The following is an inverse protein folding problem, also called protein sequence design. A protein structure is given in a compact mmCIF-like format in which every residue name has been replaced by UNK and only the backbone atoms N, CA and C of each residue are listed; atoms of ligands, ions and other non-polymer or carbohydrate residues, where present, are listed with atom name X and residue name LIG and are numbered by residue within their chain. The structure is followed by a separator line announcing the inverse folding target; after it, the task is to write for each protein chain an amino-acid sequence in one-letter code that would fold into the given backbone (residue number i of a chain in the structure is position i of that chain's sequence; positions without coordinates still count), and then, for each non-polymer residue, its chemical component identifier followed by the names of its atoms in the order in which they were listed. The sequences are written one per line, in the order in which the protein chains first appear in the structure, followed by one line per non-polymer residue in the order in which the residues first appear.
data_IF_711532841478
#
_entry.id   IF_711532841478
#
_cell.length_a   1.000
_cell.length_b   1.000
_cell.length_c   1.000
_cell.angle_alpha   90.00
_cell.angle_beta   90.00
_cell.angle_gamma   90.00
#
_symmetry.space_group_name_H-M   'P 1'
#
loop_
_entity.id
_entity.type
_entity.pdbx_description
1 polymer ?
#
# COMPACT_ATOMS: atom_id res chain seq x y z
N UNK A 1 -41.93 34.74 -39.17
CA UNK A 1 -42.01 33.95 -37.82
C UNK A 1 -41.93 32.51 -37.93
N UNK A 2 -40.70 32.15 -38.13
CA UNK A 2 -40.36 30.70 -38.24
C UNK A 2 -39.70 30.08 -36.93
N UNK A 3 -41.22 29.19 -35.41
CA UNK A 3 -40.91 28.45 -34.49
C UNK A 3 -39.73 27.76 -34.71
N UNK A 4 -38.97 28.14 -34.23
CA UNK A 4 -37.92 27.07 -33.71
C UNK A 4 -38.03 26.15 -32.91
N UNK A 5 -38.38 24.96 -33.38
CA UNK A 5 -38.49 23.69 -32.19
C UNK A 5 -37.32 23.58 -30.68
N UNK A 6 -38.06 22.82 -29.98
CA UNK A 6 -37.37 22.67 -28.56
C UNK A 6 -36.18 21.51 -28.91
N UNK A 7 -35.35 21.59 -30.20
CA UNK A 7 -34.02 20.54 -30.22
C UNK A 7 -33.60 20.41 -29.18
N UNK A 8 -32.90 21.48 -28.32
CA UNK A 8 -32.07 21.67 -27.46
C UNK A 8 -32.50 20.74 -26.13
N UNK A 9 -33.49 20.64 -26.11
CA UNK A 9 -34.41 20.05 -24.72
C UNK A 9 -34.22 18.56 -24.71
N UNK A 10 -34.47 18.14 -25.89
CA UNK A 10 -33.73 16.53 -26.21
C UNK A 10 -32.84 16.11 -25.60
N UNK A 11 -31.57 16.77 -25.81
CA UNK A 11 -30.19 16.25 -25.93
C UNK A 11 -29.60 16.75 -23.94
N UNK A 12 -30.42 17.43 -23.34
CA UNK A 12 -30.59 17.21 -21.80
C UNK A 12 -30.87 15.85 -21.17
N UNK A 13 -31.78 15.27 -21.60
CA UNK A 13 -32.30 13.60 -20.99
C UNK A 13 -31.42 12.57 -21.29
N UNK A 14 -30.71 12.51 -22.43
CA UNK A 14 -29.69 11.36 -22.65
C UNK A 14 -28.71 11.26 -21.41
N UNK A 15 -28.16 11.82 -20.80
CA UNK A 15 -27.27 12.11 -19.78
C UNK A 15 -27.40 11.25 -18.75
N UNK A 16 -27.96 10.67 -18.22
CA UNK A 16 -28.18 9.89 -16.84
C UNK A 16 -28.51 8.01 -16.85
N UNK A 17 -28.23 7.67 -18.26
CA UNK A 17 -28.36 6.48 -18.00
C UNK A 17 -26.76 5.77 -18.51
N UNK A 18 -25.92 5.70 -17.62
CA UNK A 18 -24.67 4.55 -17.64
C UNK A 18 -23.89 4.69 -16.34
N UNK A 19 -24.65 3.52 -15.77
CA UNK A 19 -24.00 2.77 -14.59
C UNK A 19 -24.73 1.26 -14.66
N UNK A 20 -24.39 0.99 -15.70
CA UNK A 20 -24.44 -0.70 -15.75
C UNK A 20 -23.13 -1.11 -14.91
N UNK A 21 -23.73 -1.42 -13.77
CA UNK A 21 -23.31 -2.59 -12.40
C UNK A 21 -22.65 -3.62 -13.28
N UNK A 22 -22.10 -3.89 -13.91
CA UNK A 22 -22.09 -5.60 -14.50
C UNK A 22 -21.48 -5.94 -12.90
N UNK A 23 -22.46 -7.37 -12.58
CA UNK A 23 -22.13 -7.93 -11.50
C UNK A 23 -20.81 -8.67 -12.05
N UNK A 24 -20.04 -8.48 -11.47
CA UNK A 24 -18.60 -9.48 -11.04
C UNK A 24 -18.93 -10.74 -10.43
N UNK A 25 -19.18 -11.95 -10.85
CA UNK A 25 -19.53 -13.11 -10.48
C UNK A 25 -18.55 -12.33 -9.12
N UNK A 26 -19.09 -13.28 -7.85
CA UNK A 26 -18.19 -13.21 -6.69
C UNK A 26 -17.15 -14.17 -7.01
N UNK A 27 -15.54 -13.44 -6.99
CA UNK A 27 -14.40 -13.95 -6.91
C UNK A 27 -14.98 -15.29 -5.71
N UNK A 28 -15.04 -16.47 -5.45
CA UNK A 28 -15.44 -17.21 -4.32
C UNK A 28 -14.24 -17.58 -3.04
N UNK A 29 -13.05 -17.20 -3.92
CA UNK A 29 -11.73 -16.13 -3.09
C UNK A 29 -12.48 -15.29 -1.86
N UNK A 30 -13.11 -15.26 -1.47
CA UNK A 30 -12.93 -13.77 -0.16
C UNK A 30 -11.93 -14.07 0.84
N UNK A 31 -10.73 -13.28 0.38
CA UNK A 31 -9.38 -13.08 0.79
C UNK A 31 -9.82 -12.95 2.60
N UNK A 32 -9.31 -13.30 4.07
CA UNK A 32 -9.73 -12.83 5.02
C UNK A 32 -9.78 -11.71 4.99
N UNK A 33 -10.59 -11.26 5.28
CA UNK A 33 -10.94 -9.64 6.37
C UNK A 33 -9.99 -9.03 7.05
N UNK A 34 -8.58 -8.43 7.25
CA UNK A 34 -8.12 -7.81 8.17
C UNK A 34 -8.65 -6.84 8.93
N UNK A 35 -9.00 -7.21 10.23
CA UNK A 35 -9.75 -6.12 11.36
C UNK A 35 -8.56 -5.51 11.74
N UNK A 36 -8.72 -4.23 11.32
CA UNK A 36 -7.26 -3.07 12.18
C UNK A 36 -7.80 -2.56 13.57
N UNK A 37 -6.80 -2.12 13.96
CA UNK A 37 -7.45 -1.43 15.59
C UNK A 37 -6.92 -0.18 14.59
N UNK A 38 -7.31 1.19 15.68
CA UNK A 38 -7.57 2.72 14.99
C UNK A 38 -6.10 2.83 14.89
N UNK A 39 -5.35 2.60 15.82
CA UNK A 39 -3.30 2.40 15.58
C UNK A 39 -3.17 1.87 14.16
N UNK A 40 -3.07 1.09 13.74
CA UNK A 40 -3.31 0.02 12.69
C UNK A 40 -4.08 1.07 11.18
N UNK A 41 -4.82 1.34 11.35
CA UNK A 41 -5.54 2.57 10.23
C UNK A 41 -5.02 3.47 10.59
N UNK A 42 -4.52 4.42 11.38
CA UNK A 42 -3.11 5.27 11.47
C UNK A 42 -2.13 5.14 10.86
N UNK A 43 -1.43 3.68 10.56
CA UNK A 43 -0.35 3.35 9.76
C UNK A 43 -0.68 3.05 8.64
N UNK A 44 -1.66 2.62 8.07
CA UNK A 44 -2.48 2.20 7.03
C UNK A 44 -1.90 3.58 6.06
N UNK A 45 -2.60 4.90 6.86
CA UNK A 45 -2.47 6.13 6.00
C UNK A 45 -0.89 6.59 6.09
N UNK A 46 0.37 6.31 6.85
CA UNK A 46 1.11 6.78 6.51
C UNK A 46 2.41 5.38 5.64
N UNK A 47 2.05 4.10 5.87
CA UNK A 47 2.32 4.08 4.71
C UNK A 47 1.93 4.20 3.19
N UNK A 48 0.55 4.39 3.34
CA UNK A 48 0.06 5.12 2.33
C UNK A 48 1.19 6.18 1.27
N UNK A 49 1.28 6.99 2.54
CA UNK A 49 2.12 8.31 2.09
C UNK A 49 3.03 8.17 1.60
N UNK A 50 4.03 7.52 2.17
CA UNK A 50 5.24 6.90 2.22
C UNK A 50 5.57 6.16 0.57
N UNK A 51 4.53 5.64 0.80
CA UNK A 51 4.30 4.27 -0.80
C UNK A 51 4.28 5.04 -1.70
N UNK A 52 3.51 6.39 -1.97
CA UNK A 52 3.34 7.25 -3.13
C UNK A 52 4.66 8.61 -2.98
N UNK A 53 5.03 8.71 -1.48
CA UNK A 53 6.19 9.35 -1.88
C UNK A 53 7.52 8.66 -2.96
N UNK A 54 7.81 7.62 -2.27
CA UNK A 54 8.42 6.47 -2.89
C UNK A 54 8.59 6.67 -3.97
N UNK A 55 7.37 6.37 -4.98
CA UNK A 55 6.87 6.00 -6.00
C UNK A 55 7.29 7.23 -6.95
N UNK A 56 7.02 8.36 -6.20
CA UNK A 56 7.45 9.84 -7.40
C UNK A 56 8.94 10.17 -7.14
N UNK A 57 9.61 9.61 -5.94
CA UNK A 57 10.82 9.10 -6.24
C UNK A 57 11.97 8.32 -6.88
N UNK A 58 11.50 7.23 -6.99
CA UNK A 58 11.93 6.13 -8.32
C UNK A 58 11.48 6.34 -9.65
N UNK A 59 10.23 7.31 -10.29
CA UNK A 59 9.70 7.67 -10.97
C UNK A 59 10.96 8.95 -11.59
N UNK A 60 10.93 9.76 -10.51
CA UNK A 60 12.03 10.84 -11.32
C UNK A 60 13.21 10.36 -11.43
N UNK A 61 13.65 9.13 -10.53
CA UNK A 61 15.60 8.59 -10.96
C UNK A 61 14.95 7.91 -11.88
N UNK A 62 13.73 7.35 -12.71
CA UNK A 62 13.79 6.34 -14.31
C UNK A 62 13.37 7.35 -15.35
N UNK A 63 15.09 8.17 -15.49
CA UNK A 63 15.30 8.65 -16.60
C UNK A 63 15.28 7.82 -17.89
N UNK A 64 14.91 6.44 -18.00
CA UNK A 64 15.02 5.66 -19.22
C UNK A 64 14.12 5.72 -20.07
N UNK A 65 12.20 5.93 -19.03
CA UNK A 65 11.53 5.53 -20.12
C UNK A 65 11.12 3.92 -19.80
N UNK A 66 11.81 3.29 -18.66
CA UNK A 66 11.74 2.07 -18.69
C UNK A 66 10.75 1.62 -17.76
N UNK A 67 9.84 0.09 -17.68
CA UNK A 67 8.83 -0.23 -16.68
C UNK A 67 9.48 0.01 -14.80
N UNK A 68 8.65 0.69 -14.56
CA UNK A 68 9.53 0.70 -12.95
C UNK A 68 8.11 -0.07 -12.03
N UNK A 69 8.70 -0.94 -11.53
CA UNK A 69 7.90 -1.77 -10.66
C UNK A 69 8.53 -2.05 -9.19
N UNK A 70 8.03 -2.19 -8.32
CA UNK A 70 8.20 -2.10 -6.94
C UNK A 70 7.30 -2.60 -5.93
N UNK A 71 7.68 -3.01 -4.94
CA UNK A 71 6.59 -3.43 -3.87
C UNK A 71 6.87 -2.67 -2.69
N UNK A 72 6.09 -1.58 -2.41
CA UNK A 72 6.65 -0.78 -1.17
C UNK A 72 6.48 -1.01 -0.61
N UNK A 73 5.29 -2.11 -0.01
CA UNK A 73 5.10 -3.14 1.31
C UNK A 73 6.33 -3.38 1.79
N UNK A 74 7.34 -4.31 0.73
CA UNK A 74 8.68 -5.03 0.89
C UNK A 74 9.97 -3.49 1.17
N UNK A 75 9.60 -2.94 0.81
CA UNK A 75 10.27 -1.46 1.33
C UNK A 75 10.15 -1.13 2.98
N UNK A 76 9.10 -1.19 3.21
CA UNK A 76 8.59 -0.47 4.35
C UNK A 76 8.50 -1.71 5.40
N UNK A 77 8.68 -2.90 5.15
CA UNK A 77 9.06 -4.30 6.39
C UNK A 77 10.42 -4.02 6.17
N UNK A 78 11.25 -3.99 5.02
CA UNK A 78 12.81 -4.19 5.43
C UNK A 78 12.97 -2.93 6.33
N UNK A 79 13.00 -1.48 6.17
CA UNK A 79 13.01 -0.51 6.91
C UNK A 79 12.76 -0.52 8.28
N UNK A 80 11.60 -1.34 8.26
CA UNK A 80 10.88 -1.04 9.24
C UNK A 80 11.68 -2.13 10.42
N UNK A 81 12.10 -3.20 10.23
CA UNK A 81 13.50 -3.95 10.66
C UNK A 81 14.22 -3.46 11.19
N UNK A 82 15.15 -2.85 10.14
CA UNK A 82 15.74 -2.08 10.29
C UNK A 82 16.11 -0.84 11.46
N UNK A 83 15.12 -0.39 11.59
CA UNK A 83 14.75 0.76 12.36
C UNK A 83 14.73 -0.23 13.78
N UNK A 84 14.09 -1.29 13.90
CA UNK A 84 14.64 -2.13 15.20
C UNK A 84 15.81 -1.78 15.78
N UNK A 85 17.01 -1.80 15.10
CA UNK A 85 18.21 -1.92 15.11
C UNK A 85 19.22 -0.37 15.08
N UNK A 86 18.23 0.80 14.98
CA UNK A 86 18.84 1.71 14.82
C UNK A 86 18.34 2.72 16.45
N UNK A 87 18.98 3.71 16.53
CA UNK A 87 19.02 4.57 18.21
C UNK A 87 19.63 6.35 17.27
N UNK A 88 18.70 7.17 18.58
CA UNK A 88 18.86 8.14 18.14
C UNK A 88 18.63 8.97 17.15
N UNK A 89 19.56 9.77 16.24
CA UNK A 89 19.55 10.69 14.90
C UNK A 89 18.54 9.72 14.11
N UNK A 90 19.63 8.42 14.18
CA UNK A 90 18.76 7.23 12.62
C UNK A 90 17.51 6.68 13.24
N UNK A 91 17.21 6.54 13.74
CA UNK A 91 16.06 5.85 14.65
C UNK A 91 14.76 7.21 14.24
N UNK A 92 14.92 8.39 14.49
CA UNK A 92 14.56 9.74 14.29
C UNK A 92 14.13 9.96 12.60
N UNK A 93 15.37 9.39 11.80
CA UNK A 93 15.08 9.47 10.58
C UNK A 93 14.81 8.37 9.90
N UNK A 94 14.37 7.08 10.19
CA UNK A 94 12.99 6.12 9.90
C UNK A 94 11.87 6.58 10.24
N UNK A 95 11.83 7.10 11.26
CA UNK A 95 10.41 7.37 11.70
C UNK A 95 9.94 8.28 11.14
N UNK A 96 10.80 9.43 10.59
CA UNK A 96 10.43 10.85 9.84
C UNK A 96 9.69 10.34 8.30
N UNK A 97 10.91 9.18 7.59
CA UNK A 97 10.97 8.88 6.45
C UNK A 97 9.48 7.93 6.17
N UNK A 98 9.08 6.94 7.32
CA UNK A 98 7.88 5.97 6.93
C UNK A 98 6.93 6.64 7.83
N UNK A 99 6.73 7.77 8.12
CA UNK A 99 6.22 8.65 8.34
C UNK A 99 5.18 7.99 9.98
N UNK A 100 5.62 7.55 10.44
CA UNK A 100 5.21 6.65 11.87
C UNK A 100 5.98 7.86 13.46
N UNK A 101 6.45 8.59 13.13
CA UNK A 101 6.89 9.40 14.08
C UNK A 101 6.04 9.31 15.67
N UNK A 102 4.72 9.14 15.10
CA UNK A 102 3.78 9.25 16.56
C UNK A 102 3.59 8.18 16.97
N UNK A 103 3.95 6.80 16.62
CA UNK A 103 3.90 5.63 16.99
C UNK A 103 5.03 5.38 17.42
N UNK A 104 4.90 4.07 18.99
CA UNK A 104 6.00 3.71 19.42
C UNK A 104 6.64 2.19 18.56
N UNK A 105 7.94 1.96 18.56
CA UNK A 105 7.87 0.51 17.71
C UNK A 105 7.41 -0.54 18.02
N UNK A 106 6.79 -0.65 19.17
CA UNK A 106 6.09 -2.10 19.25
C UNK A 106 4.57 -1.69 18.45
N UNK A 107 4.33 -0.67 18.90
CA UNK A 107 2.99 -0.39 17.77
C UNK A 107 2.82 -1.03 16.24
N UNK A 108 4.33 -0.46 15.82
CA UNK A 108 4.63 -1.06 14.06
C UNK A 108 4.96 -2.21 13.74
N UNK A 109 6.00 -2.81 14.91
CA UNK A 109 6.16 -4.22 14.82
C UNK A 109 4.24 -5.09 15.02
N UNK A 110 4.11 -4.72 15.97
CA UNK A 110 2.68 -5.26 15.61
C UNK A 110 2.31 -5.54 14.31
N UNK A 111 1.52 -4.08 14.38
CA UNK A 111 0.90 -3.73 12.81
C UNK A 111 1.47 -4.59 11.42
N UNK A 112 3.56 -4.71 11.42
CA UNK A 112 3.65 -5.76 10.50
C UNK A 112 3.73 -6.80 10.83
N UNK A 113 3.31 -7.52 12.11
CA UNK A 113 3.30 -9.27 12.42
C UNK A 113 1.75 -8.99 11.91
N UNK A 114 0.48 -8.43 12.19
CA UNK A 114 -0.25 -8.63 11.72
C UNK A 114 -0.64 -8.70 10.26
N UNK A 115 0.06 -7.87 9.44
CA UNK A 115 -0.25 -7.81 7.91
C UNK A 115 0.53 -9.10 7.59
N UNK A 116 1.57 -9.86 7.81
CA UNK A 116 2.48 -10.90 7.61
C UNK A 116 1.69 -11.98 7.69
N UNK A 117 1.07 -12.23 8.79
CA UNK A 117 -0.17 -13.25 9.48
C UNK A 117 -1.66 -13.01 8.75
N UNK A 118 -1.59 -12.04 8.38
CA UNK A 118 -3.01 -11.70 8.17
C UNK A 118 -3.27 -11.84 6.33
N UNK A 119 -2.46 -11.03 5.66
CA UNK A 119 -2.81 -10.83 3.97
C UNK A 119 -3.06 -12.25 3.17
N UNK A 120 -4.31 -11.80 3.09
CA UNK A 120 -4.97 -12.66 1.78
C UNK A 120 -4.24 -13.35 0.65
N UNK A 121 -4.12 -14.77 0.38
CA UNK A 121 -3.38 -15.05 -0.69
C UNK A 121 -1.65 -15.27 -0.56
N UNK A 122 -1.23 -15.18 0.81
CA UNK A 122 -0.06 -16.09 1.00
C UNK A 122 0.26 -17.25 1.08
N UNK A 123 0.92 -17.78 0.09
CA UNK A 123 1.69 -19.62 0.07
C UNK A 123 2.96 -18.99 0.73
N UNK A 124 3.68 -17.81 0.72
CA UNK A 124 4.58 -17.58 1.46
C UNK A 124 5.28 -16.17 1.61
N UNK A 125 4.99 -15.33 1.88
CA UNK A 125 5.33 -13.64 1.79
C UNK A 125 7.12 -13.89 2.18
N UNK A 126 8.28 -13.77 1.48
CA UNK A 126 9.40 -14.40 1.94
C UNK A 126 9.97 -13.10 1.55
N UNK A 127 10.52 -12.13 2.71
CA UNK A 127 11.54 -10.60 2.45
C UNK A 127 12.35 -11.55 2.44
N UNK A 128 13.44 -11.40 1.13
CA UNK A 128 14.71 -12.34 0.89
C UNK A 128 15.73 -11.01 0.83
N UNK A 129 16.35 -10.54 2.31
CA UNK A 129 16.74 -9.59 2.18
C UNK A 129 18.62 -10.39 2.06
N UNK A 130 19.35 -9.77 1.07
CA UNK A 130 20.31 -10.27 0.94
C UNK A 130 21.37 -8.58 1.40
N UNK A 131 21.40 -8.13 2.79
CA UNK A 131 22.43 -7.41 3.18
C UNK A 131 24.08 -8.61 3.04
N UNK A 132 25.10 -7.72 3.75
CA UNK A 132 26.41 -8.02 3.81
C UNK A 132 26.42 -9.32 4.74
N UNK A 133 25.37 -10.07 5.66
CA UNK A 133 25.31 -10.62 6.29
C UNK A 133 25.97 -12.08 5.66
N UNK A 134 26.83 -12.53 6.31
CA UNK A 134 27.30 -14.14 5.76
C UNK A 134 26.29 -15.39 6.17
N UNK A 135 24.68 -15.00 6.71
CA UNK A 135 23.77 -15.78 6.45
C UNK A 135 22.74 -15.16 6.48
N UNK A 136 22.15 -15.31 5.33
CA UNK A 136 20.46 -14.69 4.63
C UNK A 136 19.04 -15.76 5.69
N UNK A 137 18.85 -14.77 6.77
CA UNK A 137 17.69 -15.91 7.13
C UNK A 137 16.25 -14.75 6.28
N UNK A 138 15.98 -15.81 5.34
CA UNK A 138 14.50 -15.37 5.19
C UNK A 138 13.72 -14.75 6.37
N UNK A 139 12.93 -13.82 6.75
CA UNK A 139 12.10 -13.70 7.16
C UNK A 139 10.61 -13.54 6.21
N UNK A 140 10.00 -15.14 6.61
CA UNK A 140 8.79 -15.90 5.98
C UNK A 140 7.79 -15.52 6.64
N UNK A 141 6.43 -14.72 6.01
CA UNK A 141 5.63 -14.93 6.73
C UNK A 141 4.61 -16.38 5.77
N UNK A 142 4.22 -17.07 6.65
CA UNK A 142 3.72 -18.75 6.66
C UNK A 142 2.23 -18.58 6.62
N UNK A 143 1.49 -18.32 5.80
CA UNK A 143 0.15 -17.90 5.56
C UNK A 143 -0.80 -19.68 6.63
N UNK A 144 -1.33 -19.85 7.54
CA UNK A 144 -1.80 -21.07 8.05
C UNK A 144 -2.95 -21.30 7.01
#
# INVERSE_FOLDING_TARGET
MLRKPPLLLLLLITGFASCKKAAVAPNTNKGKNLVLTAVEQQKVTADNAFTLKLFKNLDSANTGGTNLFVSPLSVSFALGMTSNGANGATLTAFKNTLNFAGLSQAQVNDYYNNLITNLPGQPSFCIRDKGNEQRPYPVCGYGK
#
